data_IF_245112746568
#
_entry.id   IF_245112746568
#
_cell.length_a   1.000
_cell.length_b   1.000
_cell.length_c   1.000
_cell.angle_alpha   90.00
_cell.angle_beta   90.00
_cell.angle_gamma   90.00
#
_symmetry.space_group_name_H-M   'P 1'
#
loop_
_entity.id
_entity.type
_entity.pdbx_description
1 polymer ?
#
# COMPACT_ATOMS: atom_id res chain seq x y z
N UNK A 1 1.15 5.50 0.42
CA UNK A 1 1.07 4.90 0.00
C UNK A 1 0.33 3.75 -0.30
N UNK A 2 0.59 2.34 1.25
CA UNK A 2 -0.68 1.96 1.41
C UNK A 2 -2.13 2.76 1.94
N UNK A 3 -1.95 3.45 2.45
CA UNK A 3 -3.17 4.29 2.56
C UNK A 3 -4.16 4.87 1.33
N UNK A 4 -3.18 4.89 0.53
CA UNK A 4 -3.59 5.41 -0.68
C UNK A 4 -4.36 4.08 -1.86
N UNK A 5 -3.60 2.82 -1.40
CA UNK A 5 -3.57 2.00 -2.10
C UNK A 5 -5.31 1.56 -1.53
N UNK A 6 -4.99 1.24 -0.48
CA UNK A 6 -6.81 0.95 0.51
C UNK A 6 -7.54 1.68 -0.26
N UNK A 7 -7.81 2.81 -0.42
CA UNK A 7 -8.77 3.97 -0.78
C UNK A 7 -9.05 4.04 -2.54
N UNK A 8 -7.97 3.57 -3.13
CA UNK A 8 -8.10 3.12 -4.34
C UNK A 8 -8.70 2.02 -4.51
N UNK A 9 -8.44 1.00 -4.30
CA UNK A 9 -9.34 -0.35 -4.30
C UNK A 9 -10.56 -0.69 -3.86
N UNK A 10 -10.85 -0.09 -2.52
CA UNK A 10 -12.31 0.04 -2.10
C UNK A 10 -13.15 1.30 -3.26
N UNK A 11 -12.61 2.37 -3.67
CA UNK A 11 -13.39 2.92 -4.74
C UNK A 11 -13.51 2.70 -6.08
N UNK A 12 -13.12 1.14 -6.58
CA UNK A 12 -12.63 0.11 -7.49
C UNK A 12 -14.18 -0.42 -8.43
N UNK A 13 -15.14 -0.45 -8.27
CA UNK A 13 -16.49 -0.80 -8.68
C UNK A 13 -16.08 -1.78 -9.84
N UNK A 14 -15.09 -1.63 -10.72
CA UNK A 14 -14.87 -2.70 -11.61
C UNK A 14 -14.56 -4.65 -11.31
N UNK A 15 -13.42 -3.84 -9.63
CA UNK A 15 -13.18 -5.15 -9.02
C UNK A 15 -14.39 -6.22 -8.31
N UNK A 16 -14.96 -5.02 -7.74
CA UNK A 16 -16.19 -5.77 -7.39
C UNK A 16 -17.33 -6.55 -8.03
N UNK A 17 -17.09 -6.14 -9.34
CA UNK A 17 -18.05 -6.74 -10.43
C UNK A 17 -17.54 -8.13 -11.13
N UNK A 18 -16.25 -8.37 -10.45
CA UNK A 18 -15.48 -9.47 -11.19
C UNK A 18 -15.84 -10.80 -10.58
N UNK A 19 -15.64 -12.00 -11.77
CA UNK A 19 -16.27 -13.29 -11.17
C UNK A 19 -15.12 -14.21 -10.74
N UNK A 20 -15.65 -14.93 -9.94
CA UNK A 20 -15.04 -16.06 -9.12
C UNK A 20 -13.45 -16.53 -9.30
N UNK A 21 -13.25 -16.52 -10.51
CA UNK A 21 -12.25 -17.36 -11.44
C UNK A 21 -11.41 -16.37 -11.22
N UNK A 22 -11.54 -15.00 -11.90
CA UNK A 22 -10.32 -14.06 -11.95
C UNK A 22 -10.26 -12.93 -10.76
N UNK A 23 -11.16 -13.17 -9.77
CA UNK A 23 -10.73 -11.87 -9.01
C UNK A 23 -9.77 -11.89 -8.29
N UNK A 24 -8.81 -13.10 -8.16
CA UNK A 24 -7.36 -12.87 -7.20
C UNK A 24 -6.68 -12.14 -7.84
N UNK A 25 -6.76 -12.21 -9.42
CA UNK A 25 -5.72 -11.80 -10.26
C UNK A 25 -6.07 -10.33 -10.81
N UNK A 26 -7.16 -10.19 -10.47
CA UNK A 26 -7.86 -8.77 -11.12
C UNK A 26 -7.12 -7.71 -9.67
N UNK A 27 -7.64 -8.28 -8.37
CA UNK A 27 -7.05 -7.89 -6.98
C UNK A 27 -5.24 -7.50 -7.54
N UNK A 28 -4.67 -8.49 -7.36
CA UNK A 28 -3.39 -8.28 -7.61
C UNK A 28 -2.93 -6.96 -8.74
N UNK A 29 -3.64 -6.87 -9.80
CA UNK A 29 -3.20 -6.45 -10.94
C UNK A 29 -3.51 -5.01 -10.73
N UNK A 30 -4.66 -4.43 -9.87
CA UNK A 30 -5.10 -3.45 -9.59
C UNK A 30 -4.54 -2.90 -8.30
N UNK A 31 -4.11 -3.50 -6.93
CA UNK A 31 -3.48 -3.32 -5.94
C UNK A 31 -1.84 -2.80 -6.81
N UNK A 32 -1.29 -3.26 -7.57
CA UNK A 32 0.38 -3.05 -8.47
C UNK A 32 -0.16 -1.99 -8.55
N UNK A 33 -1.32 -1.59 -9.87
CA UNK A 33 -1.72 -0.08 -10.33
C UNK A 33 -1.72 1.16 -9.31
N UNK A 34 -2.46 0.88 -8.30
CA UNK A 34 -2.98 1.84 -7.15
C UNK A 34 -1.03 1.94 -6.12
N UNK A 35 -0.34 0.69 -6.13
CA UNK A 35 1.27 1.44 -5.57
C UNK A 35 1.89 1.98 -6.35
N UNK A 36 1.79 1.80 -7.61
CA UNK A 36 2.73 2.52 -8.93
C UNK A 36 1.93 3.93 -8.79
N UNK A 37 0.58 3.81 -8.48
CA UNK A 37 0.03 5.53 -8.70
C UNK A 37 0.20 6.22 -7.33
N UNK A 38 0.51 5.95 -6.14
CA UNK A 38 0.12 6.24 -4.72
C UNK A 38 2.10 6.62 -4.74
N UNK A 39 2.98 5.81 -5.75
CA UNK A 39 4.44 6.00 -5.37
C UNK A 39 4.51 7.30 -6.19
N UNK A 40 3.93 7.82 -7.09
CA UNK A 40 3.78 8.62 -7.94
C UNK A 40 3.60 9.82 -7.44
N UNK A 41 2.22 10.08 -7.06
CA UNK A 41 2.12 11.31 -6.13
C UNK A 41 3.28 11.50 -5.21
N UNK A 42 3.49 10.39 -4.06
CA UNK A 42 4.43 10.65 -3.06
C UNK A 42 5.82 11.33 -3.75
N UNK A 43 6.16 10.69 -5.51
CA UNK A 43 6.97 11.27 -6.12
C UNK A 43 7.58 13.11 -6.58
N UNK A 44 5.84 12.86 -6.43
CA UNK A 44 5.62 15.13 -7.40
C UNK A 44 5.47 15.72 -6.07
N UNK A 45 5.29 15.08 -5.01
CA UNK A 45 4.98 15.89 -3.51
C UNK A 45 7.10 16.21 -3.47
N UNK A 46 7.20 15.23 -3.12
CA UNK A 46 9.54 15.21 -2.47
C UNK A 46 9.72 15.77 -3.97
N UNK A 47 9.68 16.08 -5.14
CA UNK A 47 10.07 16.98 -6.31
C UNK A 47 10.55 18.46 -5.67
N UNK A 48 8.67 18.56 -5.70
CA UNK A 48 8.41 19.72 -5.00
C UNK A 48 8.98 20.34 -4.21
N UNK A 49 9.55 19.92 -2.61
CA UNK A 49 10.19 20.31 -1.15
C UNK A 49 11.48 19.89 -1.85
N UNK A 50 12.40 19.17 -3.18
CA UNK A 50 13.52 18.91 -3.21
C UNK A 50 13.92 20.09 -4.10
N UNK A 51 13.57 20.17 -4.98
CA UNK A 51 13.83 21.73 -5.53
C UNK A 51 14.41 23.00 -4.64
N UNK A 52 13.90 23.04 -3.75
CA UNK A 52 13.89 23.97 -2.40
C UNK A 52 15.48 23.78 -1.95
N UNK A 53 15.47 22.18 -1.91
CA UNK A 53 16.78 21.83 -0.84
C UNK A 53 17.70 21.34 -1.69
N UNK A 54 18.36 21.99 -2.74
CA UNK A 54 19.08 21.16 -3.41
C UNK A 54 20.55 20.27 -3.02
N UNK A 55 20.96 19.39 -4.20
CA UNK A 55 21.75 18.25 -4.71
C UNK A 55 21.99 17.49 -3.47
N UNK A 56 22.03 16.72 -2.20
CA UNK A 56 22.36 15.50 -1.25
C UNK A 56 21.41 15.09 -1.41
N UNK A 57 20.41 15.45 -1.37
CA UNK A 57 19.07 14.80 -0.94
C UNK A 57 18.31 13.75 -2.42
N UNK A 58 18.91 13.74 -3.12
CA UNK A 58 18.32 13.30 -4.96
C UNK A 58 18.91 11.84 -4.47
N UNK A 59 19.83 10.75 -3.74
CA UNK A 59 19.76 9.53 -3.65
C UNK A 59 19.54 9.21 -3.28
N UNK A 60 19.08 9.35 -1.54
CA UNK A 60 18.88 9.32 -0.15
C UNK A 60 16.85 9.44 -0.13
N UNK A 61 16.78 9.99 -1.19
CA UNK A 61 15.24 10.42 -1.41
C UNK A 61 15.20 9.27 -2.47
N UNK A 62 15.70 8.85 -3.49
CA UNK A 62 15.27 7.69 -4.67
C UNK A 62 15.30 6.66 -3.93
N UNK A 63 16.48 6.27 -2.96
CA UNK A 63 16.48 4.94 -2.21
C UNK A 63 15.41 4.70 -1.35
N UNK A 64 15.02 5.62 -0.73
CA UNK A 64 13.74 5.08 0.45
C UNK A 64 12.82 5.20 -0.13
N UNK A 65 12.60 6.43 -1.48
CA UNK A 65 11.39 5.98 -2.36
C UNK A 65 11.38 4.17 -2.83
N UNK A 66 12.47 3.51 -2.89
CA UNK A 66 12.17 2.38 -3.51
C UNK A 66 12.16 1.40 -2.66
N UNK A 67 12.79 1.99 -1.54
CA UNK A 67 12.70 0.76 -0.34
C UNK A 67 11.39 0.94 0.40
N UNK A 68 10.51 2.06 0.58
CA UNK A 68 9.17 2.05 0.36
C UNK A 68 7.83 1.44 -0.82
N UNK A 69 8.09 1.36 -1.88
CA UNK A 69 7.49 0.66 -2.84
C UNK A 69 7.83 -0.71 -2.63
N UNK A 70 9.02 -1.17 -2.37
CA UNK A 70 8.89 -2.79 -2.38
C UNK A 70 8.43 -3.05 -1.45
N UNK A 71 8.87 -2.54 0.16
CA UNK A 71 8.04 -2.69 1.39
C UNK A 71 6.17 -2.57 1.61
N UNK A 72 5.62 -1.85 0.53
CA UNK A 72 4.62 -1.74 0.55
C UNK A 72 3.75 -3.24 -0.80
N UNK A 73 5.05 -3.19 -1.46
CA UNK A 73 3.88 -4.60 -2.24
C UNK A 73 4.49 -5.88 -1.55
N UNK A 74 5.33 -6.06 -0.82
CA UNK A 74 5.88 -6.83 0.03
C UNK A 74 4.27 -7.40 0.89
N UNK A 75 4.24 -6.13 1.87
CA UNK A 75 3.17 -6.78 2.61
C UNK A 75 1.94 -6.61 2.15
N UNK A 76 2.13 -5.74 0.57
CA UNK A 76 0.00 -6.53 0.16
C UNK A 76 0.44 -7.86 -0.59
N UNK A 77 1.63 -8.02 -1.09
CA UNK A 77 1.67 -9.56 -1.19
C UNK A 77 1.21 -10.67 -0.14
N UNK A 78 1.98 -10.66 1.31
CA UNK A 78 1.44 -11.41 1.92
C UNK A 78 0.17 -11.68 2.70
N UNK A 79 -0.97 -10.06 2.48
CA UNK A 79 -2.18 -9.83 2.66
C UNK A 79 -3.17 -10.77 1.61
N UNK A 80 -2.66 -10.64 0.54
CA UNK A 80 -3.54 -11.32 -0.73
C UNK A 80 -3.07 -12.74 -0.61
N UNK A 81 -2.23 -13.43 -0.63
CA UNK A 81 -1.63 -14.79 -0.58
C UNK A 81 -2.42 -15.17 1.12
N UNK A 82 -2.64 -14.93 2.34
CA UNK A 82 -3.30 -15.30 3.23
C UNK A 82 -5.21 -15.68 3.27
N UNK A 83 -5.51 -14.30 2.49
CA UNK A 83 -6.94 -14.49 1.91
C UNK A 83 -7.19 -14.91 1.13
N UNK A 84 -5.98 -15.77 -0.08
CA UNK A 84 -6.32 -16.21 -1.10
C UNK A 84 -6.39 -17.67 -0.41
N UNK A 85 -4.74 -18.05 0.60
CA UNK A 85 -5.39 -19.12 1.35
C UNK A 85 -6.63 -19.78 2.34
N UNK A 86 -7.18 -18.80 2.72
CA UNK A 86 -8.31 -18.80 3.43
C UNK A 86 -9.94 -18.83 2.47
N UNK A 87 -9.21 -18.38 1.05
CA UNK A 87 -10.62 -18.42 0.39
C UNK A 87 -10.88 -19.47 0.03
N UNK A 88 -10.01 -20.28 -0.89
CA UNK A 88 -9.83 -21.69 -1.13
C UNK A 88 -10.19 -23.09 0.29
N UNK A 89 -10.18 -22.43 1.46
CA UNK A 89 -10.62 -23.06 2.19
C UNK A 89 -12.27 -22.68 2.89
N UNK A 90 -12.87 -21.69 2.73
CA UNK A 90 -14.00 -20.69 3.12
C UNK A 90 -14.43 -20.72 2.08
N UNK A 91 -15.33 -21.36 1.45
CA UNK A 91 -16.60 -21.42 0.23
C UNK A 91 -17.61 -20.53 0.01
N UNK A 92 -17.42 -19.86 1.02
CA UNK A 92 -18.75 -18.34 1.19
C UNK A 92 -18.70 -16.89 1.02
N UNK A 93 -17.18 -16.90 1.45
CA UNK A 93 -17.18 -15.38 1.32
C UNK A 93 -17.39 -15.18 0.31
N UNK A 94 -18.13 -13.57 -0.03
CA UNK A 94 -18.15 -12.54 -1.47
C UNK A 94 -17.17 -12.18 -1.80
N UNK A 95 -17.06 -12.06 -3.24
CA UNK A 95 -15.96 -11.23 -3.38
C UNK A 95 -15.56 -9.84 -2.73
N UNK A 96 -16.90 -9.22 -2.79
CA UNK A 96 -17.57 -7.78 -2.11
C UNK A 96 -16.66 -7.35 -0.76
N UNK A 97 -16.77 -8.80 -0.13
CA UNK A 97 -16.57 -8.88 1.76
C UNK A 97 -14.91 -9.24 1.36
N UNK A 98 -14.68 -10.16 0.97
CA UNK A 98 -12.97 -10.36 0.74
C UNK A 98 -12.23 -9.17 0.51
N UNK A 99 -12.61 -8.16 -0.48
CA UNK A 99 -12.26 -7.03 -0.83
C UNK A 99 -12.02 -5.66 0.38
N UNK A 100 -13.64 -6.08 1.23
CA UNK A 100 -13.50 -5.07 2.38
C UNK A 100 -12.08 -5.44 3.01
N UNK A 101 -11.91 -6.51 3.20
CA UNK A 101 -11.21 -7.56 4.26
C UNK A 101 -9.73 -7.04 4.40
N UNK A 102 -9.35 -7.05 2.57
CA UNK A 102 -8.26 -6.65 1.90
C UNK A 102 -7.96 -5.21 2.33
N UNK A 103 -8.96 -4.17 2.25
CA UNK A 103 -8.40 -2.75 1.98
C UNK A 103 -8.87 -2.43 4.05
N UNK A 104 -9.31 -3.30 4.59
CA UNK A 104 -9.07 -2.80 6.14
C UNK A 104 -7.52 -3.82 6.55
N UNK A 105 -7.34 -4.45 5.95
CA UNK A 105 -6.25 -4.79 6.36
C UNK A 105 -4.78 -3.98 6.03
N UNK A 106 -5.01 -3.71 4.65
CA UNK A 106 -3.96 -2.78 4.19
C UNK A 106 -3.96 -1.25 4.97
N UNK A 107 -5.48 -0.85 5.33
CA UNK A 107 -5.75 0.75 5.75
C UNK A 107 -4.84 0.44 7.67
N UNK A 108 -4.92 -0.94 8.30
CA UNK A 108 -4.38 -0.78 9.39
C UNK A 108 -2.96 -1.34 9.56
N UNK A 109 -2.55 -1.52 8.35
CA UNK A 109 -1.12 -1.62 8.18
C UNK A 109 -0.37 -0.15 7.90
N UNK A 110 -1.18 0.52 7.15
CA UNK A 110 -0.67 1.64 6.73
C UNK A 110 -0.97 2.59 8.18
N UNK A 111 -1.80 2.64 9.09
CA UNK A 111 -1.58 3.43 10.46
C UNK A 111 -0.85 2.50 11.43
N UNK A 112 -0.30 1.21 11.28
CA UNK A 112 0.77 0.87 12.05
C UNK A 112 1.75 1.33 11.48
N UNK A 113 2.20 1.17 10.21
CA UNK A 113 3.65 2.08 9.97
C UNK A 113 3.84 3.51 10.19
N UNK A 114 2.84 4.27 10.29
CA UNK A 114 2.79 5.57 10.50
C UNK A 114 3.01 5.97 12.00
N UNK A 115 2.38 4.97 13.16
CA UNK A 115 2.50 5.06 14.15
C UNK A 115 3.78 4.75 14.51
N UNK A 116 4.67 3.80 14.03
CA UNK A 116 5.66 3.47 14.16
C UNK A 116 7.20 4.83 13.49
N UNK A 117 6.83 4.91 12.20
CA UNK A 117 7.45 6.43 11.89
C UNK A 117 7.28 7.70 12.94
N UNK A 118 5.91 8.07 13.43
CA UNK A 118 6.30 8.36 14.09
C UNK A 118 6.91 8.52 15.42
N UNK A 119 7.00 7.33 16.32
CA UNK A 119 7.39 7.26 17.02
C UNK A 119 9.10 7.04 17.50
N UNK A 120 9.71 6.71 15.90
CA UNK A 120 10.72 6.57 15.80
C UNK A 120 11.46 8.20 15.61
N UNK A 121 10.86 8.66 14.92
CA UNK A 121 11.26 10.25 14.86
C UNK A 121 10.84 11.05 16.37
N UNK A 122 10.26 10.54 17.30
CA UNK A 122 10.17 11.19 18.58
C UNK A 122 10.95 10.83 19.61
N UNK A 123 11.60 9.55 19.42
CA UNK A 123 13.13 9.12 19.93
C UNK A 123 14.34 9.26 19.63
N UNK A 124 14.60 10.01 18.19
CA UNK A 124 15.36 10.76 17.54
C UNK A 124 15.30 12.21 18.29
N UNK A 125 14.50 12.91 18.30
CA UNK A 125 14.38 14.12 19.31
C UNK A 125 14.42 14.04 20.90
N UNK A 126 14.58 12.84 21.00
CA UNK A 126 14.77 13.01 22.40
C UNK A 126 16.46 12.78 22.97
N UNK A 127 17.62 12.44 21.93
CA UNK A 127 18.31 12.66 22.33
C UNK A 127 19.90 13.57 21.44
N UNK A 128 18.97 14.99 21.03
CA UNK A 128 19.62 15.86 21.14
C UNK A 128 19.07 17.02 22.54
#
# INVERSE_FOLDING_TARGET
ILRDVARQLDGDDDIKAETEEYFFKALWEKTKWAVKNATAKVTVAVKGAFNDAKNHIKSAAEDAKKKATEKAAEVLSKILSKLGENYALEGSASHVDILKDVCADIARVAERLVKQGVSLLEKENSYE
#
